data_IF_836785220349
#
_entry.id   IF_836785220349
#
_cell.length_a   1.000
_cell.length_b   1.000
_cell.length_c   1.000
_cell.angle_alpha   90.00
_cell.angle_beta   90.00
_cell.angle_gamma   90.00
#
_symmetry.space_group_name_H-M   'P 1'
#
loop_
_entity.id
_entity.type
_entity.pdbx_description
1 polymer ?
#
# COMPACT_ATOMS: atom_id res chain seq x y z
N UNK A 1 -16.04 7.61 71.29
CA UNK A 1 -15.90 6.95 69.91
C UNK A 1 -13.97 6.76 69.54
N UNK A 2 -13.49 5.66 69.35
CA UNK A 2 -12.31 6.04 68.77
C UNK A 2 -11.90 6.54 67.47
N UNK A 3 -10.50 7.11 67.26
CA UNK A 3 -10.20 8.05 66.30
C UNK A 3 -9.93 7.16 65.14
N UNK A 4 -10.17 5.47 64.91
CA UNK A 4 -10.29 5.20 64.09
C UNK A 4 -11.71 5.36 63.22
N UNK A 5 -12.64 5.11 63.85
CA UNK A 5 -13.81 5.36 63.49
C UNK A 5 -14.21 6.84 62.86
N UNK A 6 -13.43 7.75 63.10
CA UNK A 6 -13.86 8.87 62.56
C UNK A 6 -12.91 9.11 61.26
N UNK A 7 -11.86 8.50 61.48
CA UNK A 7 -11.01 8.69 59.80
C UNK A 7 -11.82 8.15 58.64
N UNK A 8 -12.33 6.81 59.38
CA UNK A 8 -12.94 6.03 58.31
C UNK A 8 -14.20 6.30 58.05
N UNK A 9 -15.12 6.86 58.72
CA UNK A 9 -16.37 8.51 58.53
C UNK A 9 -15.46 9.04 57.28
N UNK A 10 -14.90 9.47 57.89
CA UNK A 10 -14.37 11.05 56.45
C UNK A 10 -13.61 10.60 55.21
N UNK A 11 -13.40 9.50 55.31
CA UNK A 11 -12.84 8.72 53.70
C UNK A 11 -13.50 8.03 53.09
N UNK A 12 -15.18 7.69 54.13
CA UNK A 12 -16.00 7.10 53.16
C UNK A 12 -16.98 8.53 53.09
N UNK A 13 -17.22 9.79 53.47
CA UNK A 13 -17.45 11.03 52.66
C UNK A 13 -16.87 11.33 51.68
N UNK A 14 -15.38 11.50 51.88
CA UNK A 14 -14.67 12.21 50.91
C UNK A 14 -14.79 11.31 49.29
N UNK A 15 -14.91 9.70 49.97
CA UNK A 15 -15.27 8.57 48.69
C UNK A 15 -16.74 8.98 47.99
N UNK A 16 -17.75 9.56 48.83
CA UNK A 16 -18.99 9.78 48.07
C UNK A 16 -18.75 10.94 47.51
N UNK A 17 -18.18 12.48 48.31
CA UNK A 17 -17.86 13.42 47.77
C UNK A 17 -17.63 13.26 46.35
N UNK A 18 -16.07 12.62 46.03
CA UNK A 18 -15.47 12.42 44.63
C UNK A 18 -16.41 11.43 43.63
N UNK A 19 -17.36 10.84 44.02
CA UNK A 19 -18.14 10.05 43.35
C UNK A 19 -19.67 10.44 42.75
N UNK A 20 -19.73 11.70 43.87
CA UNK A 20 -20.97 12.93 43.32
C UNK A 20 -20.30 14.03 42.39
N UNK A 21 -19.21 13.85 42.41
CA UNK A 21 -18.83 15.30 41.09
C UNK A 21 -19.32 15.23 39.92
N UNK A 22 -20.21 16.33 38.88
CA UNK A 22 -20.53 15.97 37.68
C UNK A 22 -19.55 16.12 36.74
N UNK A 23 -19.75 15.03 35.82
CA UNK A 23 -18.64 15.63 34.74
C UNK A 23 -18.39 16.93 34.17
N UNK A 24 -19.60 17.32 34.11
CA UNK A 24 -18.55 19.46 34.05
C UNK A 24 -17.74 19.40 34.76
N UNK A 25 -17.39 19.22 36.28
CA UNK A 25 -16.69 19.89 37.10
C UNK A 25 -15.36 18.63 36.68
N UNK A 26 -15.54 17.46 36.20
CA UNK A 26 -14.19 16.73 35.75
C UNK A 26 -13.92 17.30 34.46
N UNK A 27 -14.44 17.27 33.31
CA UNK A 27 -13.92 18.51 32.68
C UNK A 27 -13.49 20.15 32.83
N UNK A 28 -13.96 20.38 33.89
CA UNK A 28 -13.31 21.81 34.47
C UNK A 28 -12.34 21.90 33.51
N UNK A 29 -11.89 22.83 32.75
CA UNK A 29 -10.89 23.49 32.17
C UNK A 29 -9.67 22.33 31.45
N UNK A 30 -10.82 21.33 30.63
CA UNK A 30 -10.44 20.46 29.78
C UNK A 30 -10.86 21.21 28.92
N UNK A 31 -10.08 21.83 27.07
CA UNK A 31 -10.80 21.95 25.88
C UNK A 31 -10.97 21.02 25.48
N UNK A 32 -12.21 20.60 24.90
CA UNK A 32 -12.97 19.53 23.92
C UNK A 32 -12.14 19.38 22.76
N UNK A 33 -11.88 20.96 22.43
CA UNK A 33 -11.35 21.31 20.66
C UNK A 33 -9.78 20.95 21.04
N UNK A 34 -8.76 21.39 22.18
CA UNK A 34 -7.66 20.74 22.06
C UNK A 34 -7.32 18.91 22.49
N UNK A 35 -8.30 18.38 23.02
CA UNK A 35 -8.33 17.17 23.17
C UNK A 35 -9.09 16.24 21.88
N UNK A 36 -9.48 16.94 21.25
CA UNK A 36 -9.81 16.28 19.92
C UNK A 36 -8.71 16.29 18.70
N UNK A 37 -8.26 17.50 18.91
CA UNK A 37 -6.62 18.07 17.89
C UNK A 37 -6.11 17.42 18.26
N UNK A 38 -5.41 16.72 20.00
CA UNK A 38 -4.59 15.75 20.04
C UNK A 38 -4.90 14.20 19.14
N UNK A 39 -6.23 13.78 19.64
CA UNK A 39 -6.52 12.88 18.88
C UNK A 39 -6.36 12.37 17.55
N UNK A 40 -7.07 13.41 17.05
CA UNK A 40 -6.13 13.65 15.39
C UNK A 40 -5.31 13.76 14.87
N UNK A 41 -4.11 14.17 15.68
CA UNK A 41 -2.53 14.26 15.13
C UNK A 41 -1.56 12.95 15.49
N UNK A 42 -2.93 12.12 16.28
CA UNK A 42 -2.26 10.51 16.56
C UNK A 42 -2.80 9.96 15.37
N UNK A 43 -3.73 10.06 15.33
CA UNK A 43 -4.03 9.00 13.92
C UNK A 43 -3.71 9.58 13.10
N UNK A 44 -3.33 11.11 12.08
CA UNK A 44 -2.52 11.16 11.45
C UNK A 44 -1.79 10.85 11.14
N UNK A 45 -0.79 11.14 12.08
CA UNK A 45 0.57 9.88 12.30
C UNK A 45 0.54 8.57 12.01
N UNK A 46 -0.43 8.00 12.59
CA UNK A 46 -0.34 6.58 12.36
C UNK A 46 -1.01 6.76 10.86
N UNK A 47 -1.71 7.15 10.47
CA UNK A 47 -1.99 6.82 8.71
C UNK A 47 -1.01 6.72 7.77
N UNK A 48 0.03 8.20 8.09
CA UNK A 48 1.00 8.10 7.21
C UNK A 48 2.53 7.25 7.31
N UNK A 49 2.45 7.02 8.72
CA UNK A 49 3.45 5.59 9.22
C UNK A 49 2.84 4.28 8.08
N UNK A 50 1.41 4.26 8.17
CA UNK A 50 0.89 3.14 7.32
C UNK A 50 1.09 3.20 6.25
N UNK A 51 0.64 4.61 5.16
CA UNK A 51 1.07 4.65 3.54
C UNK A 51 2.33 4.25 3.30
N UNK A 52 3.34 4.74 4.43
CA UNK A 52 5.08 4.66 4.25
C UNK A 52 5.20 3.33 3.99
N UNK A 53 4.72 2.47 4.93
CA UNK A 53 5.10 0.98 4.83
C UNK A 53 4.55 0.32 3.45
N UNK A 54 3.10 0.72 3.27
CA UNK A 54 2.51 0.31 1.58
C UNK A 54 3.26 0.58 0.63
N UNK A 55 4.01 1.50 0.62
CA UNK A 55 4.63 2.44 -0.33
C UNK A 55 5.93 1.68 -0.67
N UNK A 56 6.49 1.35 0.65
CA UNK A 56 7.84 0.39 0.37
C UNK A 56 7.24 -0.81 0.48
N UNK A 57 6.57 -1.66 0.70
CA UNK A 57 6.14 -3.17 0.26
C UNK A 57 5.86 -2.83 -1.44
N UNK A 58 5.39 -1.96 -1.95
CA UNK A 58 5.00 -1.99 -3.18
C UNK A 58 6.36 -1.82 -4.16
N UNK A 59 6.85 -0.86 -3.74
CA UNK A 59 7.93 -0.76 -4.51
C UNK A 59 9.03 -1.89 -4.54
N UNK A 60 9.39 -2.85 -3.56
CA UNK A 60 9.96 -3.88 -2.88
C UNK A 60 8.93 -5.14 -4.25
N UNK A 61 7.93 -4.88 -4.43
CA UNK A 61 7.55 -5.65 -5.14
C UNK A 61 7.41 -5.66 -6.60
N UNK A 62 7.57 -4.53 -7.07
CA UNK A 62 8.17 -4.00 -8.39
C UNK A 62 9.42 -4.58 -8.65
N UNK A 63 10.37 -4.02 -7.58
CA UNK A 63 11.49 -4.70 -7.88
C UNK A 63 11.84 -5.49 -7.70
N UNK A 64 11.01 -6.04 -7.26
CA UNK A 64 11.50 -8.31 -7.74
C UNK A 64 10.80 -8.53 -8.99
N UNK A 65 9.65 -8.14 -8.91
CA UNK A 65 8.79 -8.31 -10.29
C UNK A 65 9.73 -7.56 -11.95
N UNK A 66 10.37 -6.56 -11.65
CA UNK A 66 12.05 -5.88 -12.62
C UNK A 66 12.73 -6.76 -12.34
N UNK A 67 13.19 -7.72 -11.38
CA UNK A 67 14.43 -8.50 -11.72
C UNK A 67 13.88 -10.04 -12.10
N UNK A 68 12.76 -10.45 -11.94
CA UNK A 68 12.17 -11.91 -12.58
C UNK A 68 12.10 -11.64 -13.77
N UNK A 69 11.59 -10.31 -14.57
CA UNK A 69 11.44 -10.06 -15.93
C UNK A 69 12.59 -10.10 -17.03
N UNK A 70 13.64 -9.61 -15.58
CA UNK A 70 14.99 -9.15 -16.51
C UNK A 70 15.68 -10.62 -16.75
N UNK A 71 15.71 -11.22 -15.98
CA UNK A 71 15.98 -12.88 -16.17
C UNK A 71 15.63 -13.78 -17.23
N UNK A 72 14.25 -13.72 -17.61
CA UNK A 72 13.48 -14.38 -18.48
C UNK A 72 13.52 -14.03 -19.70
N UNK A 73 13.60 -12.89 -20.14
CA UNK A 73 13.00 -12.79 -21.29
C UNK A 73 14.50 -11.84 -22.24
N UNK A 74 15.52 -11.98 -22.05
CA UNK A 74 16.71 -11.21 -22.69
C UNK A 74 17.83 -12.13 -23.34
N UNK A 75 17.86 -13.46 -22.80
CA UNK A 75 18.46 -14.60 -23.06
C UNK A 75 19.00 -15.04 -24.56
N UNK A 76 17.76 -15.23 -25.60
CA UNK A 76 17.99 -15.80 -26.47
C UNK A 76 17.54 -15.27 -28.11
N UNK A 77 17.12 -13.73 -28.33
CA UNK A 77 16.41 -13.29 -29.33
C UNK A 77 17.39 -11.99 -29.78
N UNK A 78 17.86 -11.95 -30.21
CA UNK A 78 18.33 -10.81 -31.49
C UNK A 78 17.71 -9.40 -31.63
N UNK A 79 18.17 -8.38 -31.34
CA UNK A 79 17.14 -7.23 -31.51
C UNK A 79 16.91 -7.01 -33.16
N UNK A 80 17.29 -7.14 -33.77
CA UNK A 80 17.20 -7.82 -35.50
C UNK A 80 15.53 -8.71 -35.63
N UNK A 81 15.95 -9.67 -35.17
CA UNK A 81 14.48 -10.70 -34.65
C UNK A 81 13.40 -10.09 -34.33
N UNK A 82 13.81 -9.91 -33.58
CA UNK A 82 12.45 -9.15 -32.26
C UNK A 82 11.83 -7.85 -33.11
N UNK A 83 13.06 -7.17 -33.59
CA UNK A 83 12.13 -6.08 -34.28
C UNK A 83 11.39 -6.31 -35.75
N UNK A 84 11.67 -7.62 -36.14
CA UNK A 84 11.36 -8.32 -37.69
C UNK A 84 9.89 -8.64 -37.22
N UNK A 85 9.87 -9.99 -35.44
CA UNK A 85 8.34 -9.99 -34.61
C UNK A 85 7.48 -8.99 -34.71
N UNK A 86 8.00 -7.88 -34.05
CA UNK A 86 7.11 -7.09 -33.97
C UNK A 86 6.70 -6.08 -34.98
N UNK A 87 6.81 -6.12 -36.07
CA UNK A 87 6.73 -5.37 -37.15
C UNK A 87 5.44 -6.23 -37.79
N UNK A 88 5.68 -7.81 -37.89
CA UNK A 88 4.78 -8.66 -37.91
C UNK A 88 3.42 -8.50 -37.14
N UNK A 89 3.54 -8.41 -35.88
CA UNK A 89 2.53 -8.11 -35.02
C UNK A 89 1.89 -7.07 -35.17
N UNK A 90 2.47 -5.85 -35.29
CA UNK A 90 1.91 -4.30 -35.57
C UNK A 90 0.20 -4.54 -36.93
N UNK A 91 0.95 -5.54 -37.79
CA UNK A 91 -0.17 -6.18 -38.86
C UNK A 91 -1.50 -7.40 -38.15
N UNK A 92 -1.14 -7.30 -37.20
CA UNK A 92 -1.95 -8.52 -37.09
C UNK A 92 -3.51 -7.86 -35.99
N UNK A 93 -4.32 -8.24 -36.86
CA UNK A 93 -5.89 -7.87 -35.93
C UNK A 93 -5.93 -8.24 -34.68
N UNK A 94 -5.10 -9.19 -34.12
CA UNK A 94 -5.27 -9.86 -32.64
C UNK A 94 -4.77 -8.98 -31.33
N UNK A 95 -3.50 -7.93 -31.63
CA UNK A 95 -3.14 -6.58 -31.54
C UNK A 95 -3.41 -5.48 -31.37
N UNK A 96 -3.60 -4.24 -30.68
CA UNK A 96 -3.07 -3.03 -30.92
C UNK A 96 -2.20 -2.42 -30.40
N UNK A 97 -1.30 -2.50 -31.61
CA UNK A 97 -0.10 -1.85 -30.99
C UNK A 97 -0.33 -0.68 -32.04
N UNK A 98 -0.05 0.39 -31.12
CA UNK A 98 0.05 2.09 -31.43
C UNK A 98 1.65 2.05 -31.86
N UNK A 99 1.49 2.23 -34.00
CA UNK A 99 2.31 2.03 -34.67
C UNK A 99 2.81 3.74 -35.00
N UNK A 100 3.38 4.49 -33.88
CA UNK A 100 4.58 5.58 -34.21
C UNK A 100 5.92 5.02 -34.01
N UNK A 101 6.17 4.51 -35.34
CA UNK A 101 7.72 4.78 -35.42
C UNK A 101 8.33 3.61 -34.89
N UNK A 102 8.76 2.19 -35.34
CA UNK A 102 9.37 1.44 -34.63
C UNK A 102 10.83 1.71 -35.35
N UNK A 103 10.66 2.51 -36.13
CA UNK A 103 12.18 2.36 -36.26
C UNK A 103 12.98 3.71 -35.87
N UNK A 104 12.08 4.09 -35.22
CA UNK A 104 12.87 5.32 -33.80
C UNK A 104 13.56 4.70 -32.14
N UNK A 105 12.86 3.21 -32.37
CA UNK A 105 12.68 2.45 -30.84
C UNK A 105 14.31 2.56 -30.78
N UNK A 106 14.76 2.50 -29.20
CA UNK A 106 15.98 1.39 -29.01
C UNK A 106 15.90 0.19 -28.90
N UNK A 107 16.82 -0.53 -29.27
CA UNK A 107 17.09 -2.21 -29.25
C UNK A 107 16.46 -2.62 -28.21
N UNK A 108 16.89 -2.20 -27.14
CA UNK A 108 16.03 -2.61 -25.21
C UNK A 108 14.41 -1.99 -25.66
N UNK A 109 13.97 -1.44 -26.37
CA UNK A 109 12.66 -1.50 -26.31
C UNK A 109 11.65 -1.89 -27.13
N UNK A 110 12.56 -2.41 -28.36
CA UNK A 110 12.04 -3.12 -29.02
C UNK A 110 12.27 -4.67 -28.52
N UNK A 111 13.10 -5.05 -27.96
CA UNK A 111 13.23 -6.49 -26.91
C UNK A 111 12.09 -6.33 -25.99
N UNK A 112 11.95 -5.23 -25.28
CA UNK A 112 10.96 -5.39 -24.14
C UNK A 112 9.25 -5.37 -25.15
N UNK A 113 9.21 -5.05 -26.30
CA UNK A 113 8.11 -4.78 -26.81
C UNK A 113 7.72 -6.25 -27.30
N UNK A 114 8.77 -6.90 -27.87
CA UNK A 114 8.78 -8.83 -28.42
C UNK A 114 8.29 -9.43 -27.40
N UNK A 115 8.84 -8.93 -25.66
CA UNK A 115 8.41 -10.13 -25.19
C UNK A 115 7.01 -9.96 -24.51
N UNK A 116 6.98 -8.87 -24.23
CA UNK A 116 5.52 -8.25 -23.76
C UNK A 116 4.12 -8.90 -24.87
N UNK A 117 4.51 -8.86 -26.10
CA UNK A 117 3.58 -9.73 -27.20
C UNK A 117 3.50 -11.54 -27.11
N UNK A 118 5.43 -11.53 -26.60
CA UNK A 118 5.34 -12.94 -26.70
C UNK A 118 4.24 -13.51 -25.02
N UNK A 119 4.32 -12.96 -24.12
CA UNK A 119 3.84 -12.91 -22.87
C UNK A 119 2.29 -12.71 -23.03
N UNK A 120 1.66 -12.21 -23.88
CA UNK A 120 0.48 -12.31 -24.23
C UNK A 120 0.19 -13.55 -24.97
N UNK A 121 0.54 -14.04 -26.07
CA UNK A 121 0.57 -15.26 -26.51
C UNK A 121 0.64 -16.38 -25.90
N UNK A 122 1.35 -16.93 -24.92
CA UNK A 122 1.01 -17.94 -23.83
C UNK A 122 -0.37 -17.28 -23.41
N UNK A 123 -1.42 -18.81 -23.24
CA UNK A 123 -2.15 -19.13 -22.74
C UNK A 123 -1.52 -18.91 -21.44
N UNK A 124 -2.74 -17.85 -20.96
CA UNK A 124 -2.68 -17.96 -19.22
C UNK A 124 -2.96 -19.19 -18.96
N UNK A 125 -1.79 -20.20 -18.37
CA UNK A 125 -2.11 -21.16 -17.86
C UNK A 125 -3.13 -21.07 -16.37
N UNK A 126 -4.45 -20.86 -17.02
CA UNK A 126 -5.26 -21.03 -15.65
C UNK A 126 -4.81 -21.78 -14.50
N UNK A 127 -4.58 -21.07 -13.65
CA UNK A 127 -4.50 -22.32 -12.47
C UNK A 127 -5.54 -23.12 -11.97
N UNK A 128 -5.97 -24.33 -12.51
CA UNK A 128 -6.76 -24.98 -12.27
C UNK A 128 -6.66 -25.45 -10.76
N UNK A 129 -8.03 -24.61 -9.79
CA UNK A 129 -8.88 -25.39 -9.38
C UNK A 129 -8.62 -26.79 -8.35
N UNK A 130 -8.31 -26.79 -7.06
CA UNK A 130 -8.20 -27.69 -6.41
C UNK A 130 -8.73 -27.09 -5.00
N UNK A 131 -9.71 -27.54 -4.77
CA UNK A 131 -10.21 -27.65 -3.48
C UNK A 131 -9.69 -27.98 -2.04
#
# INVERSE_FOLDING_TARGET
MSQNSQFDNFMDAFVEELIAIPDEQILEGVSADAEKAAGLKILLSANKAVGRKRLEAAKAGVAASSEKQKVTDVANVSAEEARRYVLEATNDSRFTLAARELNELSDDDVLRIYSQIKSLEQPRSEGESSK
#
